data_IF_377940204965
#
_entry.id   IF_377940204965
#
_cell.length_a   1.000
_cell.length_b   1.000
_cell.length_c   1.000
_cell.angle_alpha   90.00
_cell.angle_beta   90.00
_cell.angle_gamma   90.00
#
_symmetry.space_group_name_H-M   'P 1'
#
loop_
_entity.id
_entity.type
_entity.pdbx_description
1 polymer ?
#
# COMPACT_ATOMS: atom_id res chain seq x y z
N UNK A 1 -33.28 4.77 -15.85
CA UNK A 1 -31.56 3.88 -15.54
C UNK A 1 -30.99 4.39 -14.81
N UNK A 2 -31.03 3.94 -13.84
CA UNK A 2 -29.90 4.69 -12.86
C UNK A 2 -28.22 4.73 -13.25
N UNK A 3 -27.78 5.86 -13.29
CA UNK A 3 -26.16 5.65 -13.81
C UNK A 3 -25.70 4.76 -12.83
N UNK A 4 -25.34 3.91 -13.58
CA UNK A 4 -24.35 2.51 -12.70
C UNK A 4 -23.17 3.59 -11.52
N UNK A 5 -23.35 3.03 -10.85
CA UNK A 5 -22.69 3.78 -9.29
C UNK A 5 -20.84 3.08 -9.78
N UNK A 6 -20.41 3.30 -10.51
CA UNK A 6 -19.32 3.31 -10.97
C UNK A 6 -17.91 3.64 -9.87
N UNK A 7 -16.84 2.76 -9.56
CA UNK A 7 -15.72 3.25 -8.69
C UNK A 7 -14.90 2.89 -9.76
N UNK A 8 -13.46 3.81 -10.18
CA UNK A 8 -12.31 3.59 -10.97
C UNK A 8 -11.59 4.07 -10.09
N UNK A 9 -10.77 3.12 -9.82
CA UNK A 9 -9.77 3.12 -8.73
C UNK A 9 -8.60 2.64 -8.62
N UNK A 10 -7.78 3.47 -8.93
CA UNK A 10 -6.00 3.11 -8.82
C UNK A 10 -5.55 2.87 -7.45
N UNK A 11 -4.89 2.28 -7.13
CA UNK A 11 -4.05 1.92 -5.95
C UNK A 11 -2.92 2.02 -6.21
N UNK A 12 -2.19 2.95 -5.40
CA UNK A 12 -0.69 3.58 -6.17
C UNK A 12 -0.01 2.94 -4.79
N UNK A 13 1.32 2.49 -5.11
CA UNK A 13 2.29 2.25 -3.91
C UNK A 13 3.61 3.51 -4.29
N UNK A 14 3.56 4.10 -3.15
CA UNK A 14 4.82 4.94 -2.76
C UNK A 14 5.74 5.10 -3.23
N UNK A 15 6.69 6.16 -4.06
CA UNK A 15 8.37 6.54 -3.96
C UNK A 15 8.83 5.38 -3.20
N UNK A 16 9.63 5.59 -3.88
CA UNK A 16 10.82 4.83 -3.08
C UNK A 16 11.34 5.98 -2.06
N UNK A 17 11.39 5.27 -0.82
CA UNK A 17 11.70 5.65 0.47
C UNK A 17 12.85 5.61 1.32
N UNK A 18 13.46 6.27 1.87
CA UNK A 18 14.96 6.07 2.70
C UNK A 18 15.21 4.77 3.05
N UNK A 19 13.82 3.85 3.62
CA UNK A 19 14.29 2.51 3.69
C UNK A 19 14.02 1.51 2.92
N UNK A 20 13.49 2.00 1.95
CA UNK A 20 13.84 1.14 0.65
C UNK A 20 14.97 1.49 0.25
N UNK A 21 15.82 2.47 -0.30
CA UNK A 21 17.34 2.65 -0.19
C UNK A 21 18.23 1.85 0.20
N UNK A 22 18.05 1.63 1.71
CA UNK A 22 18.53 1.14 2.97
C UNK A 22 18.30 -0.59 2.80
N UNK A 23 17.15 -0.76 2.12
CA UNK A 23 16.65 -2.52 2.14
C UNK A 23 16.22 -2.95 3.49
N UNK A 24 16.06 -1.83 4.35
CA UNK A 24 15.19 -2.27 5.68
C UNK A 24 13.28 -2.81 5.96
N UNK A 25 13.03 -3.49 6.66
CA UNK A 25 12.25 -4.08 6.86
C UNK A 25 11.23 -2.51 7.71
N UNK A 26 10.52 -1.81 6.94
CA UNK A 26 9.61 -0.85 7.14
C UNK A 26 8.59 -1.13 7.94
N UNK A 27 7.58 -1.48 7.52
CA UNK A 27 6.92 -1.56 8.52
C UNK A 27 5.70 -0.38 8.57
N UNK A 28 5.28 -0.05 9.82
CA UNK A 28 4.86 1.36 10.01
C UNK A 28 5.85 2.43 10.61
N UNK A 29 6.97 2.03 10.38
CA UNK A 29 8.02 3.30 10.35
C UNK A 29 8.35 4.37 9.72
N UNK A 30 8.33 5.22 10.52
CA UNK A 30 7.72 6.38 9.35
C UNK A 30 9.01 6.97 8.57
N UNK A 31 9.20 6.17 7.50
CA UNK A 31 10.77 6.90 6.22
C UNK A 31 10.26 7.55 5.55
N UNK A 32 10.78 9.00 5.11
CA UNK A 32 10.64 9.65 4.19
C UNK A 32 10.77 9.11 2.85
N UNK A 33 10.66 9.89 1.45
CA UNK A 33 10.87 9.80 0.75
C UNK A 33 12.31 10.20 0.15
N UNK A 34 13.25 8.92 -0.63
CA UNK A 34 14.39 10.22 -1.06
C UNK A 34 14.20 11.11 -2.27
N UNK A 35 15.25 11.36 -2.50
CA UNK A 35 15.00 12.67 -4.03
C UNK A 35 14.73 11.87 -5.24
N UNK A 36 15.26 10.54 -5.05
CA UNK A 36 14.83 9.56 -6.51
C UNK A 36 13.12 9.40 -6.20
N UNK A 37 12.72 8.82 -5.20
CA UNK A 37 10.89 8.57 -4.62
C UNK A 37 10.45 10.05 -5.23
N UNK A 38 10.54 11.25 -4.84
CA UNK A 38 9.99 12.89 -5.50
C UNK A 38 9.90 12.40 -6.89
N UNK A 39 11.48 12.72 -7.49
CA UNK A 39 11.41 12.61 -8.66
C UNK A 39 10.27 10.98 -9.52
N UNK A 40 10.14 9.92 -8.92
CA UNK A 40 9.13 8.90 -8.89
C UNK A 40 7.96 9.36 -9.31
N UNK A 41 7.35 9.74 -8.38
CA UNK A 41 6.11 10.53 -8.06
C UNK A 41 5.47 11.41 -8.49
N UNK A 42 6.71 12.69 -8.87
CA UNK A 42 6.56 13.56 -10.22
C UNK A 42 6.73 13.27 -11.61
N UNK A 43 7.04 12.44 -12.28
CA UNK A 43 7.07 11.34 -13.69
C UNK A 43 5.62 11.34 -13.56
N UNK A 44 5.10 10.56 -12.41
CA UNK A 44 3.77 9.63 -12.31
C UNK A 44 2.83 10.73 -12.66
N UNK A 45 2.99 12.24 -12.11
CA UNK A 45 1.91 13.01 -11.59
C UNK A 45 2.26 13.99 -13.20
N UNK A 46 3.32 14.02 -13.76
CA UNK A 46 3.90 14.50 -15.40
C UNK A 46 3.05 13.99 -16.21
N UNK A 47 3.07 12.75 -16.08
CA UNK A 47 2.70 11.74 -17.31
C UNK A 47 1.00 11.35 -17.09
N UNK A 48 0.69 11.06 -15.97
CA UNK A 48 -0.46 11.35 -15.70
C UNK A 48 -1.42 12.72 -16.56
N UNK A 49 -1.04 14.06 -15.73
CA UNK A 49 -1.72 15.28 -16.46
C UNK A 49 -1.30 15.31 -17.98
N UNK A 50 -0.41 14.67 -18.60
CA UNK A 50 -0.35 14.54 -20.27
C UNK A 50 -1.32 13.73 -20.47
N UNK A 51 -1.49 12.47 -19.96
CA UNK A 51 -2.71 11.88 -20.18
C UNK A 51 -4.09 12.14 -19.64
N UNK A 52 -4.25 13.51 -19.13
CA UNK A 52 -5.97 14.35 -18.88
C UNK A 52 -6.42 13.08 -17.89
N UNK A 53 -5.40 12.67 -17.20
CA UNK A 53 -6.43 11.62 -16.12
C UNK A 53 -6.97 12.62 -14.64
N UNK A 54 -8.01 12.49 -14.49
CA UNK A 54 -8.98 12.52 -13.52
C UNK A 54 -9.23 12.00 -12.65
N UNK A 55 -8.84 12.74 -11.22
CA UNK A 55 -9.45 11.80 -10.07
C UNK A 55 -10.20 12.73 -9.35
N UNK A 56 -11.74 12.19 -8.62
CA UNK A 56 -12.21 12.85 -7.68
C UNK A 56 -12.12 13.17 -6.43
N UNK A 57 -11.31 12.05 -5.79
CA UNK A 57 -10.75 11.95 -4.48
C UNK A 57 -9.27 11.11 -4.61
N UNK A 58 -8.33 11.58 -3.62
CA UNK A 58 -7.41 11.70 -3.51
C UNK A 58 -7.16 10.57 -1.24
N UNK A 59 -7.14 9.62 -1.64
CA UNK A 59 -6.90 9.02 -0.37
C UNK A 59 -5.33 8.71 0.03
N UNK A 60 -4.58 8.41 0.76
CA UNK A 60 -3.78 8.29 1.47
C UNK A 60 -3.26 7.39 3.16
N UNK A 61 -2.02 6.22 3.09
CA UNK A 61 -1.45 6.51 3.99
C UNK A 61 -1.05 7.54 5.08
N UNK A 62 -1.11 7.49 5.93
CA UNK A 62 -0.58 8.98 6.81
C UNK A 62 0.64 8.68 6.87
N UNK A 63 1.70 7.88 6.58
CA UNK A 63 2.77 7.12 6.48
C UNK A 63 3.24 8.30 5.73
N UNK A 64 4.79 9.06 6.27
CA UNK A 64 5.41 10.23 5.58
C UNK A 64 5.44 9.51 4.05
N UNK A 65 6.03 8.48 3.72
CA UNK A 65 6.61 8.12 2.24
C UNK A 65 5.13 8.05 1.14
N UNK A 66 3.84 7.74 1.72
CA UNK A 66 2.62 7.61 1.01
C UNK A 66 1.93 9.20 0.80
N UNK A 67 2.13 9.47 1.63
CA UNK A 67 1.29 10.93 2.26
C UNK A 67 2.16 11.82 1.25
N UNK A 68 3.20 11.95 1.18
CA UNK A 68 4.25 12.35 0.33
C UNK A 68 4.11 12.38 -1.17
N UNK A 69 3.96 11.31 -1.15
CA UNK A 69 3.45 10.90 -2.96
C UNK A 69 2.51 11.30 -2.83
N UNK A 70 0.84 10.98 -2.51
CA UNK A 70 -0.10 11.28 -2.41
C UNK A 70 0.14 12.98 -2.93
N UNK A 71 0.75 13.70 -1.61
CA UNK A 71 0.74 15.11 -2.42
C UNK A 71 1.26 15.44 -3.44
N UNK A 72 2.53 15.13 -3.89
CA UNK A 72 3.19 15.14 -5.33
C UNK A 72 1.98 15.59 -6.62
N UNK A 73 1.21 14.20 -6.30
CA UNK A 73 0.56 14.01 -7.68
C UNK A 73 -0.92 14.48 -7.43
N UNK A 74 -1.11 14.63 -6.68
CA UNK A 74 -2.41 16.02 -6.04
C UNK A 74 -2.33 17.21 -6.19
N UNK A 75 -0.99 17.32 -6.01
CA UNK A 75 -0.68 19.12 -6.40
C UNK A 75 -0.92 19.37 -7.80
N UNK A 76 -0.42 18.49 -8.50
CA UNK A 76 -0.41 19.01 -9.99
C UNK A 76 -1.92 18.39 -10.77
N UNK A 77 -2.74 17.96 -10.00
CA UNK A 77 -4.45 18.23 -10.22
C UNK A 77 -5.22 19.00 -8.98
N UNK A 78 -4.66 20.01 -8.52
CA UNK A 78 -5.07 21.02 -7.50
C UNK A 78 -6.35 19.97 -6.69
N UNK A 79 -5.99 18.87 -5.92
CA UNK A 79 -7.20 17.88 -5.28
C UNK A 79 -6.40 17.86 -3.85
N UNK A 80 -7.00 17.96 -2.72
CA UNK A 80 -7.21 17.60 -1.49
C UNK A 80 -6.61 16.45 -1.39
N UNK A 81 -5.67 15.56 -0.37
CA UNK A 81 -5.19 14.39 0.12
C UNK A 81 -5.94 14.23 1.30
N UNK A 82 -6.85 13.32 1.03
CA UNK A 82 -7.52 12.72 2.78
C UNK A 82 -6.24 11.19 3.14
N UNK A 83 -6.13 12.01 4.35
CA UNK A 83 -5.82 10.32 5.15
C UNK A 83 -6.89 9.82 6.26
N UNK A 84 -6.03 8.47 5.93
CA UNK A 84 -6.77 7.02 6.51
C UNK A 84 -5.54 6.18 7.15
N UNK A 85 -5.53 5.77 8.21
CA UNK A 85 -5.25 4.89 8.65
C UNK A 85 -4.92 3.69 8.33
N UNK A 86 -5.90 3.57 7.76
CA UNK A 86 -6.80 1.94 7.29
C UNK A 86 -5.68 1.71 6.32
N UNK A 87 -5.19 2.70 5.28
CA UNK A 87 -4.46 1.85 4.17
C UNK A 87 -2.51 2.09 4.85
N UNK A 88 -2.10 2.43 6.00
CA UNK A 88 -0.99 2.16 6.19
C UNK A 88 -0.78 0.42 5.93
N UNK A 89 0.99 0.50 5.32
CA UNK A 89 1.61 -0.74 5.42
C UNK A 89 1.29 -2.07 7.15
N UNK A 90 1.40 -3.07 6.62
CA UNK A 90 1.23 -4.12 7.65
C UNK A 90 2.32 -3.56 8.52
N UNK A 91 1.63 -3.91 10.14
CA UNK A 91 2.75 -3.52 11.35
C UNK A 91 3.81 -5.13 10.95
N UNK A 92 4.79 -4.80 11.47
CA UNK A 92 5.46 -5.85 11.31
C UNK A 92 6.52 -5.65 12.59
N UNK A 93 6.05 -5.20 13.91
CA UNK A 93 6.33 -5.32 15.15
C UNK A 93 8.07 -5.54 15.39
N UNK A 94 8.61 -6.05 15.87
CA UNK A 94 10.10 -6.26 16.36
C UNK A 94 11.18 -6.30 15.03
N UNK A 95 10.64 -6.40 13.68
CA UNK A 95 11.80 -6.14 12.87
C UNK A 95 11.45 -4.85 12.09
N UNK A 96 10.74 -4.11 12.68
CA UNK A 96 10.81 -2.73 12.18
C UNK A 96 11.93 -1.98 12.15
N UNK A 97 12.91 -1.42 11.06
CA UNK A 97 14.00 -1.10 10.98
C UNK A 97 15.36 -1.45 10.54
N UNK A 98 15.10 -3.39 11.04
CA UNK A 98 16.15 -4.00 10.60
C UNK A 98 16.07 -4.35 9.05
N UNK A 99 17.43 -4.67 8.52
CA UNK A 99 18.02 -5.07 7.78
C UNK A 99 17.36 -6.94 7.23
N UNK A 100 16.99 -7.09 6.40
CA UNK A 100 17.33 -8.37 6.09
C UNK A 100 18.34 -9.83 6.46
N UNK A 101 19.58 -8.83 6.59
CA UNK A 101 20.76 -9.55 7.62
C UNK A 101 20.39 -9.74 9.21
N UNK A 102 20.14 -8.43 9.20
CA UNK A 102 19.92 -8.38 11.23
C UNK A 102 18.08 -9.44 11.09
N UNK A 103 17.11 -9.50 10.17
CA UNK A 103 16.29 -10.05 10.60
C UNK A 103 16.50 -11.35 10.01
N UNK A 104 17.30 -12.15 9.40
CA UNK A 104 17.79 -13.17 9.52
C UNK A 104 18.69 -14.00 10.70
N UNK A 105 19.39 -12.95 11.02
CA UNK A 105 20.13 -13.27 12.41
C UNK A 105 19.37 -13.49 13.55
N UNK A 106 18.57 -12.39 14.00
CA UNK A 106 17.63 -12.92 14.71
C UNK A 106 16.75 -13.77 15.15
N UNK A 107 16.56 -13.77 13.49
CA UNK A 107 14.56 -14.68 13.61
C UNK A 107 15.36 -15.83 12.44
N UNK A 108 16.23 -16.80 12.80
CA UNK A 108 16.61 -17.71 12.03
C UNK A 108 15.96 -19.07 11.89
N UNK A 109 14.87 -19.01 12.42
CA UNK A 109 13.38 -20.11 11.91
C UNK A 109 12.48 -19.63 11.47
N UNK A 110 12.00 -19.05 10.45
CA UNK A 110 10.91 -18.40 9.97
C UNK A 110 9.97 -19.59 9.68
N UNK A 111 9.83 -20.39 10.23
CA UNK A 111 8.75 -21.71 10.11
C UNK A 111 7.19 -20.76 10.64
N UNK A 112 6.71 -19.82 9.93
CA UNK A 112 5.15 -19.39 10.40
C UNK A 112 4.44 -20.37 9.74
N UNK A 113 3.58 -21.44 9.67
CA UNK A 113 2.89 -22.31 9.21
C UNK A 113 1.53 -21.76 9.28
N UNK A 114 1.15 -20.50 10.14
CA UNK A 114 -0.31 -20.39 10.00
C UNK A 114 -0.16 -18.90 9.94
N UNK A 115 -1.42 -18.28 9.02
CA UNK A 115 -1.37 -16.84 8.31
C UNK A 115 -2.21 -16.30 9.82
N UNK A 116 -2.27 -16.76 10.93
CA UNK A 116 -2.89 -15.84 12.11
C UNK A 116 -1.60 -15.22 12.80
N UNK A 117 -0.71 -15.95 12.51
CA UNK A 117 0.24 -15.51 13.62
C UNK A 117 1.42 -14.41 12.99
N UNK A 118 1.92 -13.55 13.64
CA UNK A 118 2.87 -12.25 13.32
C UNK A 118 3.63 -13.24 12.18
N UNK A 119 4.39 -12.06 10.95
CA UNK A 119 5.15 -12.34 9.97
C UNK A 119 6.43 -13.39 10.49
N UNK A 120 6.73 -12.47 11.59
CA UNK A 120 7.91 -12.53 12.42
C UNK A 120 8.14 -12.35 14.14
N UNK A 121 8.64 -13.23 15.20
CA UNK A 121 8.41 -12.99 16.11
C UNK A 121 7.22 -12.80 16.85
N UNK A 122 6.44 -12.25 17.68
CA UNK A 122 5.52 -12.44 18.68
C UNK A 122 4.87 -10.87 18.18
N UNK A 123 4.91 -10.00 17.43
CA UNK A 123 4.77 -8.42 17.96
C UNK A 123 3.89 -8.56 15.73
N UNK A 124 3.31 -7.65 15.60
CA UNK A 124 2.26 -7.24 14.37
C UNK A 124 1.62 -8.20 13.62
N UNK A 125 1.32 -7.77 12.83
CA UNK A 125 0.25 -8.32 12.15
C UNK A 125 0.23 -9.71 10.99
N UNK A 126 -0.14 -10.42 11.48
CA UNK A 126 -0.29 -12.12 10.58
C UNK A 126 -1.12 -11.60 9.22
N UNK A 127 -1.01 -12.50 8.55
CA UNK A 127 -1.77 -12.26 6.94
C UNK A 127 -3.29 -12.49 7.17
N UNK A 128 -3.90 -13.32 8.23
CA UNK A 128 -5.04 -13.01 7.92
C UNK A 128 -5.58 -11.30 8.57
N UNK A 129 -4.73 -10.78 9.93
CA UNK A 129 -5.36 -9.52 10.48
C UNK A 129 -5.44 -8.46 9.12
N UNK A 130 -3.85 -8.83 8.37
CA UNK A 130 -3.80 -7.83 6.82
C UNK A 130 -4.95 -7.58 5.89
N UNK A 131 -5.17 -8.91 5.85
CA UNK A 131 -6.24 -9.22 4.71
C UNK A 131 -7.32 -8.84 5.23
N UNK A 132 -8.21 -8.88 6.41
CA UNK A 132 -9.44 -8.65 7.05
C UNK A 132 -9.12 -6.62 6.59
N UNK A 133 -8.01 -6.08 7.19
CA UNK A 133 -8.12 -4.96 7.27
C UNK A 133 -7.91 -4.32 5.98
N UNK A 134 -7.28 -5.12 4.75
CA UNK A 134 -7.30 -5.26 3.65
C UNK A 134 -8.69 -4.99 2.98
N UNK A 135 -9.49 -5.97 3.11
CA UNK A 135 -10.99 -6.38 3.32
C UNK A 135 -12.40 -5.14 3.75
N UNK A 136 -11.92 -4.31 4.90
CA UNK A 136 -12.25 -3.06 5.37
C UNK A 136 -12.37 -1.75 4.94
N UNK A 137 -10.92 -1.99 4.38
CA UNK A 137 -10.33 -0.80 3.42
C UNK A 137 -11.19 -0.46 2.41
N UNK A 138 -11.29 -2.09 1.48
CA UNK A 138 -12.27 -1.92 0.30
C UNK A 138 -13.59 -1.63 0.56
N UNK A 139 -14.54 -2.03 1.61
CA UNK A 139 -15.46 -1.78 1.86
C UNK A 139 -16.06 -0.66 2.34
N UNK A 140 -14.53 0.05 3.35
CA UNK A 140 -14.86 1.74 3.49
C UNK A 140 -14.67 2.56 2.19
N UNK A 141 -13.91 2.20 1.23
CA UNK A 141 -14.13 2.75 0.34
C UNK A 141 -15.19 2.73 -0.69
N UNK A 142 -15.75 1.48 -1.25
CA UNK A 142 -17.11 1.35 -1.66
C UNK A 142 -18.08 1.49 -0.99
N UNK A 143 -18.17 2.06 0.29
CA UNK A 143 -19.57 2.90 0.94
C UNK A 143 -19.06 4.46 0.83
N UNK A 144 -18.48 5.04 -0.13
CA UNK A 144 -18.26 6.38 -0.39
C UNK A 144 -19.19 6.90 -1.52
N UNK A 145 -18.77 8.34 -2.15
CA UNK A 145 -19.45 8.46 -3.18
C UNK A 145 -18.51 7.73 -4.33
N UNK A 146 -19.21 7.28 -5.48
CA UNK A 146 -18.76 6.84 -6.35
C UNK A 146 -17.95 7.60 -7.06
N UNK A 147 -17.16 7.14 -8.33
CA UNK A 147 -16.28 7.99 -8.56
C UNK A 147 -14.79 7.94 -8.74
N UNK A 148 -13.92 8.50 -8.74
CA UNK A 148 -12.42 7.96 -9.61
C UNK A 148 -11.73 8.27 -8.62
N UNK A 149 -11.01 7.44 -8.00
CA UNK A 149 -10.61 7.54 -6.34
C UNK A 149 -8.43 7.20 -7.01
N UNK A 150 -7.73 8.08 -6.42
CA UNK A 150 -6.27 7.71 -6.29
C UNK A 150 -6.35 6.89 -4.72
N UNK A 151 -5.76 5.72 -4.44
CA UNK A 151 -5.42 5.26 -3.09
C UNK A 151 -4.09 5.38 -3.17
N UNK A 152 -3.37 6.02 -2.52
CA UNK A 152 -1.99 5.83 -1.99
C UNK A 152 -1.53 5.31 -0.67
N UNK A 153 -0.46 4.12 -1.39
CA UNK A 153 -0.48 2.99 0.07
C UNK A 153 0.91 2.50 -0.33
N UNK A 154 1.39 1.28 0.50
CA UNK A 154 1.97 0.15 0.34
C UNK A 154 2.38 -0.81 0.15
N UNK A 155 3.24 -1.81 -0.32
CA UNK A 155 3.32 -2.67 -1.31
C UNK A 155 2.75 -4.14 -0.55
N UNK A 156 2.83 -4.18 0.90
CA UNK A 156 2.49 -5.12 2.11
C UNK A 156 0.87 -5.69 1.74
N UNK A 157 0.12 -4.08 1.91
CA UNK A 157 -1.25 -3.80 1.92
C UNK A 157 -1.97 -4.26 0.27
N UNK A 158 -1.18 -3.12 -0.34
CA UNK A 158 -1.74 -3.75 -1.99
C UNK A 158 -1.64 -5.16 -2.35
N UNK A 159 -0.55 -5.55 -1.80
CA UNK A 159 -1.02 -7.53 -2.34
C UNK A 159 -1.98 -7.87 -2.03
N UNK A 160 -2.51 -7.44 -0.32
CA UNK A 160 -3.66 -8.09 -0.10
C UNK A 160 -5.08 -7.44 -0.37
N UNK A 161 -4.87 -5.88 -1.02
CA UNK A 161 -6.35 -5.60 -1.09
C UNK A 161 -6.38 -6.66 -2.40
N UNK A 162 -5.50 -6.47 -3.92
CA UNK A 162 -5.65 -7.06 -5.02
C UNK A 162 -5.60 -9.10 -4.09
N UNK A 163 -5.52 -9.51 -3.52
CA UNK A 163 -5.89 -10.93 -3.23
C UNK A 163 -7.44 -10.59 -2.46
N UNK A 164 -7.94 -9.77 -1.78
CA UNK A 164 -9.26 -9.41 -1.28
C UNK A 164 -10.26 -9.39 -2.68
N UNK A 165 -10.11 -8.93 -3.88
CA UNK A 165 -10.59 -8.21 -4.55
C UNK A 165 -10.54 -10.06 -5.72
N UNK A 166 -9.60 -10.40 -6.10
CA UNK A 166 -9.51 -11.59 -6.29
C UNK A 166 -10.65 -13.00 -5.29
N UNK A 167 -11.07 -12.89 -4.38
CA UNK A 167 -11.49 -13.60 -3.41
C UNK A 167 -10.03 -14.51 -3.27
N UNK A 168 -9.08 -14.25 -2.74
CA UNK A 168 -8.57 -15.45 -2.63
C UNK A 168 -7.69 -15.34 -1.08
N UNK A 169 -8.39 -15.94 0.01
CA UNK A 169 -7.91 -15.89 1.53
C UNK A 169 -6.59 -16.42 1.48
N UNK A 170 -5.76 -15.59 2.52
CA UNK A 170 -4.75 -16.37 3.31
C UNK A 170 -4.55 -18.01 3.38
N UNK A 171 -3.99 -18.51 3.41
CA UNK A 171 -3.43 -20.28 3.51
C UNK A 171 -2.59 -20.48 4.19
N UNK A 172 -2.51 -21.70 5.22
CA UNK A 172 -1.01 -22.00 6.14
C UNK A 172 -0.36 -22.49 4.47
N UNK A 173 1.19 -22.47 4.51
CA UNK A 173 1.72 -22.70 3.10
C UNK A 173 1.47 -22.13 1.97
N UNK A 174 0.59 -20.50 2.02
CA UNK A 174 0.24 -20.48 0.59
C UNK A 174 1.31 -20.10 -0.10
N UNK A 175 1.42 -20.95 -1.07
CA UNK A 175 2.36 -20.83 -2.36
C UNK A 175 1.49 -19.93 -3.90
N UNK A 176 0.65 -19.24 -3.79
CA UNK A 176 -0.39 -18.63 -4.61
C UNK A 176 0.58 -17.66 -5.23
N UNK A 177 -0.65 -16.93 -6.07
CA UNK A 177 -0.27 -14.96 -7.06
C UNK A 177 0.15 -14.10 -5.96
N UNK A 178 1.57 -13.64 -6.09
CA UNK A 178 1.58 -12.66 -5.13
C UNK A 178 1.44 -11.50 -6.27
N UNK A 179 0.67 -9.95 -5.80
CA UNK A 179 0.68 -8.84 -6.47
C UNK A 179 2.08 -7.73 -6.11
N UNK A 180 2.89 -7.71 -7.03
CA UNK A 180 4.16 -7.21 -6.65
C UNK A 180 3.92 -5.52 -7.40
N UNK A 181 3.67 -4.38 -6.19
CA UNK A 181 4.18 -3.23 -6.62
C UNK A 181 5.56 -2.53 -6.56
N UNK A 182 5.98 -1.99 -7.60
CA UNK A 182 7.69 -1.29 -7.28
C UNK A 182 6.99 -0.20 -7.22
N UNK A 183 7.87 0.95 -6.33
CA UNK A 183 8.15 2.10 -6.38
C UNK A 183 6.74 3.16 -7.37
N UNK A 184 6.15 3.69 -7.07
CA UNK A 184 5.20 4.55 -8.32
C UNK A 184 4.62 3.06 -9.35
N UNK A 185 4.79 2.03 -8.70
CA UNK A 185 3.96 1.17 -9.41
C UNK A 185 2.41 0.90 -9.22
N UNK A 186 1.47 0.74 -9.53
CA UNK A 186 -0.23 1.05 -9.22
C UNK A 186 -0.76 -0.34 -10.01
N UNK A 187 -1.79 -0.66 -9.96
CA UNK A 187 -3.59 -1.73 -10.30
C UNK A 187 -4.30 -0.36 -10.48
N UNK A 188 -5.06 -0.76 -11.40
CA UNK A 188 -6.48 0.14 -11.96
C UNK A 188 -7.74 -1.39 -12.00
N UNK A 189 -8.81 -0.84 -11.08
CA UNK A 189 -9.38 -1.46 -11.00
C UNK A 189 -11.09 -0.77 -11.68
N UNK A 190 -11.86 -1.14 -12.09
CA UNK A 190 -12.80 -0.83 -12.83
C UNK A 190 -14.07 -1.58 -12.53
#
# INVERSE_FOLDING_TARGET
MTESEIFDIIFLRHGESTGNAERRWQGQADYPLTDKGREQAQALADRWFAEERVFDFVLSSPLKRAKETADIVANSLDLPVETDPIWMERNIGQVEGLTSEEVNHRFPNRNNITPFAPILGDEGEGNWELYLRAGLAIHGLLNREPGEYLVVSHGGLLNQVMLAVVGITPQAGFSGPRFRFKNTGFAHLT
#
